data_IF_710974352216
#
_entry.id   IF_710974352216
#
_cell.length_a   1.000
_cell.length_b   1.000
_cell.length_c   1.000
_cell.angle_alpha   90.00
_cell.angle_beta   90.00
_cell.angle_gamma   90.00
#
_symmetry.space_group_name_H-M   'P 1'
#
loop_
_entity.id
_entity.type
_entity.pdbx_description
1 polymer ?
#
# COMPACT_ATOMS: atom_id res chain seq x y z
N UNK A 1 -34.14 9.59 -12.27
CA UNK A 1 -33.29 9.43 -11.26
C UNK A 1 -31.54 9.21 -11.86
N UNK A 2 -30.51 10.12 -11.40
CA UNK A 2 -29.62 10.00 -11.84
C UNK A 2 -28.27 9.77 -10.90
N UNK A 3 -27.52 8.72 -11.32
CA UNK A 3 -26.39 8.47 -10.40
C UNK A 3 -25.39 9.30 -10.29
N UNK A 4 -24.59 9.59 -9.38
CA UNK A 4 -23.77 10.65 -8.82
C UNK A 4 -22.43 9.55 -9.17
N UNK A 5 -21.83 10.76 -10.33
CA UNK A 5 -20.58 9.86 -10.83
C UNK A 5 -19.39 11.29 -10.52
N UNK A 6 -18.27 10.59 -10.02
CA UNK A 6 -17.65 11.65 -9.16
C UNK A 6 -16.30 11.83 -10.57
N UNK A 7 -15.65 13.10 -10.76
CA UNK A 7 -15.40 13.90 -11.75
C UNK A 7 -13.46 14.03 -11.13
N UNK A 8 -12.56 13.85 -11.80
CA UNK A 8 -11.02 13.83 -11.39
C UNK A 8 -10.76 15.15 -10.59
N UNK A 9 -11.29 15.89 -11.29
CA UNK A 9 -11.05 17.27 -10.71
C UNK A 9 -11.87 18.04 -10.02
N UNK A 10 -13.01 17.38 -9.20
CA UNK A 10 -13.76 17.79 -7.82
C UNK A 10 -13.48 17.24 -7.17
N UNK A 11 -12.50 15.42 -7.24
CA UNK A 11 -12.76 14.96 -6.03
C UNK A 11 -11.68 15.18 -4.93
N UNK A 12 -11.99 15.32 -3.89
CA UNK A 12 -10.84 16.02 -2.75
C UNK A 12 -10.25 14.87 -1.98
N UNK A 13 -8.60 14.97 -1.93
CA UNK A 13 -7.99 13.65 -1.50
C UNK A 13 -7.27 13.88 -0.39
N UNK A 14 -7.47 13.26 0.79
CA UNK A 14 -6.73 13.93 1.94
C UNK A 14 -5.58 12.83 2.39
N UNK A 15 -5.01 13.50 3.21
CA UNK A 15 -3.16 13.01 3.60
C UNK A 15 -3.67 11.93 4.76
N UNK A 16 -3.52 11.06 5.03
CA UNK A 16 -3.24 10.36 5.99
C UNK A 16 -1.82 9.47 6.26
N UNK A 17 -1.49 9.28 7.82
CA UNK A 17 -0.54 8.67 8.50
C UNK A 17 -1.25 7.30 9.28
N UNK A 18 -0.40 6.47 8.92
CA UNK A 18 -0.87 4.83 9.41
C UNK A 18 0.62 4.26 10.03
N UNK A 19 0.22 4.03 11.22
CA UNK A 19 1.53 3.49 11.91
C UNK A 19 1.53 1.83 11.78
N UNK A 20 2.27 1.15 11.09
CA UNK A 20 2.29 -0.19 11.01
C UNK A 20 2.91 -1.57 12.16
N UNK A 21 3.62 -0.71 13.29
CA UNK A 21 4.09 -1.19 14.44
C UNK A 21 3.34 -2.01 14.68
N UNK A 22 3.53 -3.44 14.93
CA UNK A 22 2.42 -4.69 15.50
C UNK A 22 1.41 -4.75 14.90
N UNK A 23 1.12 -4.30 13.52
CA UNK A 23 -0.05 -4.43 12.74
C UNK A 23 0.53 -5.79 11.86
N UNK A 24 -0.72 -6.61 11.79
CA UNK A 24 -0.84 -7.96 10.58
C UNK A 24 -0.68 -7.14 9.20
N UNK A 25 0.54 -7.95 8.72
CA UNK A 25 0.88 -7.49 7.32
C UNK A 25 -0.73 -7.46 5.92
N UNK A 26 -1.46 -8.69 6.26
CA UNK A 26 -2.56 -8.96 5.00
C UNK A 26 -3.35 -7.89 5.50
N UNK A 27 -3.98 -7.44 6.86
CA UNK A 27 -4.95 -6.84 7.30
C UNK A 27 -4.60 -5.52 7.21
N UNK A 28 -3.91 -4.90 7.19
CA UNK A 28 -3.01 -3.63 7.27
C UNK A 28 -2.96 -3.37 5.68
N UNK A 29 -2.71 -4.00 4.68
CA UNK A 29 -2.85 -3.79 3.38
C UNK A 29 -3.68 -4.16 2.83
N UNK A 30 -5.02 -4.47 3.07
CA UNK A 30 -6.23 -4.91 2.43
C UNK A 30 -6.69 -3.28 3.05
N UNK A 31 -6.88 -2.78 4.26
CA UNK A 31 -7.28 -1.42 4.92
C UNK A 31 -7.13 -0.23 3.90
N UNK A 32 -4.85 -0.58 3.45
CA UNK A 32 -4.64 0.73 2.72
C UNK A 32 -5.39 0.67 1.43
N UNK A 33 -5.24 -0.31 0.90
CA UNK A 33 -5.38 -0.68 -0.82
C UNK A 33 -7.17 -0.06 -0.60
N UNK A 34 -7.93 -0.26 0.05
CA UNK A 34 -9.12 0.02 0.04
C UNK A 34 -9.40 1.78 -0.16
N UNK A 35 -8.53 2.16 1.11
CA UNK A 35 -8.70 3.22 0.89
C UNK A 35 -7.88 4.12 -0.09
N UNK A 36 -6.87 3.85 -0.62
CA UNK A 36 -6.31 4.42 -1.67
C UNK A 36 -7.32 4.30 -2.91
N UNK A 37 -8.07 3.21 -3.03
CA UNK A 37 -8.71 2.98 -4.58
C UNK A 37 -10.34 3.93 -3.67
N UNK A 38 -10.77 4.45 -3.25
CA UNK A 38 -11.39 5.37 -2.40
C UNK A 38 -13.07 4.58 -2.03
N UNK A 39 -12.78 2.94 -1.57
CA UNK A 39 -14.08 2.40 -1.29
C UNK A 39 -14.66 2.85 -0.14
N UNK A 40 -14.33 3.82 0.49
CA UNK A 40 -14.74 3.96 2.49
C UNK A 40 -15.09 5.39 1.69
N UNK A 41 -15.28 5.88 0.42
CA UNK A 41 -16.28 7.38 0.22
C UNK A 41 -17.38 7.27 -0.43
N UNK A 42 -18.61 7.72 -0.15
CA UNK A 42 -20.05 7.84 -0.26
C UNK A 42 -19.84 8.01 -1.90
N UNK A 43 -18.65 8.91 -2.35
CA UNK A 43 -18.44 9.62 -4.01
C UNK A 43 -17.47 8.75 -4.89
N UNK A 44 -17.24 7.01 -4.16
CA UNK A 44 -16.47 5.98 -5.15
C UNK A 44 -17.12 5.75 -6.51
N UNK A 45 -16.20 5.79 -7.52
CA UNK A 45 -16.82 5.69 -9.23
C UNK A 45 -15.69 4.50 -9.39
N UNK A 46 -15.76 3.53 -9.94
CA UNK A 46 -15.23 2.49 -10.43
C UNK A 46 -14.10 3.55 -11.22
N UNK A 47 -14.32 3.57 -12.25
CA UNK A 47 -13.48 4.47 -13.28
C UNK A 47 -12.71 5.75 -12.84
N UNK A 48 -12.63 6.62 -11.82
CA UNK A 48 -12.07 7.26 -11.53
C UNK A 48 -11.11 7.47 -9.87
N UNK A 49 -9.70 7.54 -10.15
CA UNK A 49 -9.23 7.79 -8.77
C UNK A 49 -10.33 8.49 -7.36
N UNK A 50 -10.65 7.96 -6.71
CA UNK A 50 -11.41 8.59 -5.49
C UNK A 50 -10.62 8.56 -4.42
N UNK A 51 -9.65 7.85 -4.24
CA UNK A 51 -8.96 7.66 -3.20
C UNK A 51 -7.92 8.42 -2.35
N UNK A 52 -7.44 8.95 -1.17
CA UNK A 52 -6.54 9.51 -0.44
C UNK A 52 -5.06 8.78 -0.39
N UNK A 53 -3.80 9.85 -0.28
CA UNK A 53 -3.05 9.68 0.04
C UNK A 53 -2.41 8.86 1.58
N UNK A 54 -1.62 8.01 1.35
CA UNK A 54 -1.59 7.15 2.71
C UNK A 54 0.52 7.32 2.67
N UNK A 55 0.45 7.52 4.03
CA UNK A 55 1.78 7.40 4.32
C UNK A 55 1.84 6.36 5.37
N UNK A 56 3.10 5.19 5.27
CA UNK A 56 2.67 4.44 6.50
C UNK A 56 4.74 4.13 6.90
N UNK A 57 4.25 4.21 8.05
CA UNK A 57 5.46 4.55 8.95
C UNK A 57 5.54 3.11 9.47
N UNK A 58 6.67 3.03 10.28
CA UNK A 58 7.44 1.76 10.80
C UNK A 58 7.85 0.68 10.40
N UNK A 59 7.51 0.58 9.07
CA UNK A 59 7.63 -0.94 7.92
C UNK A 59 8.28 -1.78 8.34
N UNK A 60 9.38 -1.88 9.35
CA UNK A 60 10.44 -2.55 9.16
C UNK A 60 9.88 -3.08 10.91
N UNK A 61 9.01 -2.60 11.74
CA UNK A 61 7.73 -3.72 12.66
C UNK A 61 6.60 -4.59 12.32
N UNK A 62 6.28 -4.16 10.87
CA UNK A 62 5.34 -4.95 10.31
C UNK A 62 5.40 -6.49 11.33
N UNK A 63 4.20 -7.04 11.52
CA UNK A 63 4.31 -8.26 12.18
C UNK A 63 2.98 -9.42 10.81
N UNK A 64 3.30 -10.44 10.65
CA UNK A 64 3.34 -11.67 9.64
C UNK A 64 2.81 -12.87 10.92
N UNK A 65 2.03 -13.51 10.39
CA UNK A 65 1.55 -15.21 11.13
C UNK A 65 1.75 -16.32 10.36
N UNK A 66 1.82 -17.07 11.67
CA UNK A 66 2.65 -18.82 11.31
C UNK A 66 3.77 -18.23 10.81
N UNK A 67 3.79 -19.36 10.04
CA UNK A 67 5.46 -19.07 9.54
C UNK A 67 5.89 -18.60 7.71
N UNK A 68 5.04 -17.67 7.76
CA UNK A 68 5.58 -16.45 6.62
C UNK A 68 6.41 -16.15 6.65
N UNK A 69 7.34 -15.96 7.47
CA UNK A 69 8.39 -15.17 7.72
C UNK A 69 9.77 -15.93 6.60
N UNK A 70 9.57 -17.02 7.02
CA UNK A 70 10.38 -18.48 6.69
C UNK A 70 9.80 -18.93 5.37
N UNK A 71 8.25 -19.09 5.17
CA UNK A 71 8.52 -20.30 4.17
C UNK A 71 7.44 -18.94 2.89
N UNK A 72 6.74 -18.24 3.08
CA UNK A 72 6.44 -16.94 2.11
C UNK A 72 7.81 -16.63 1.06
N UNK A 73 7.76 -16.58 -0.27
CA UNK A 73 9.22 -16.23 -0.54
C UNK A 73 8.67 -15.36 -1.50
N UNK A 74 9.58 -13.97 -2.27
CA UNK A 74 9.39 -13.25 -3.67
C UNK A 74 10.18 -13.50 -4.49
N UNK A 75 9.67 -13.86 -5.60
CA UNK A 75 10.41 -14.58 -6.80
C UNK A 75 10.56 -13.23 -7.95
N UNK A 76 11.90 -13.06 -8.71
CA UNK A 76 12.36 -12.60 -9.43
C UNK A 76 13.15 -13.14 -10.62
N UNK A 77 12.64 -13.10 -11.83
CA UNK A 77 13.69 -13.55 -13.07
C UNK A 77 14.31 -12.93 -13.85
N UNK A 78 15.15 -12.56 -14.24
CA UNK A 78 16.26 -12.41 -15.02
C UNK A 78 15.70 -11.95 -16.66
N UNK A 79 15.06 -13.37 -17.41
CA UNK A 79 14.72 -13.02 -18.51
C UNK A 79 15.99 -14.22 -18.94
N UNK A 80 16.86 -14.73 -18.49
CA UNK A 80 17.66 -15.39 -18.95
C UNK A 80 17.30 -17.48 -18.66
N UNK A 81 17.68 -18.39 -19.09
CA UNK A 81 17.54 -19.51 -18.43
C UNK A 81 18.47 -19.56 -17.42
N UNK A 82 17.59 -20.14 -16.26
CA UNK A 82 18.17 -20.09 -14.98
C UNK A 82 18.12 -19.18 -13.82
N UNK A 83 17.39 -18.37 -14.55
CA UNK A 83 17.60 -16.64 -13.86
C UNK A 83 16.49 -16.26 -13.11
N UNK A 84 16.21 -17.50 -12.30
CA UNK A 84 14.83 -17.23 -11.28
C UNK A 84 15.28 -16.91 -9.79
N UNK A 85 15.32 -15.70 -9.44
CA UNK A 85 15.77 -15.38 -8.03
C UNK A 85 14.52 -15.47 -6.68
N UNK A 86 14.79 -15.82 -5.50
CA UNK A 86 13.76 -16.04 -4.57
C UNK A 86 14.52 -15.53 -3.05
N UNK A 87 13.90 -14.40 -2.44
CA UNK A 87 14.07 -13.90 -1.08
C UNK A 87 12.93 -14.57 -0.29
N UNK A 88 13.01 -14.81 0.94
CA UNK A 88 12.03 -14.53 1.77
C UNK A 88 11.89 -13.51 2.57
N UNK A 89 10.65 -14.32 3.20
CA UNK A 89 10.11 -12.78 3.74
C UNK A 89 10.67 -11.88 4.77
N UNK A 90 11.63 -12.63 5.58
CA UNK A 90 12.25 -12.25 6.37
C UNK A 90 13.77 -12.10 5.96
N UNK A 91 14.46 -12.25 5.34
CA UNK A 91 15.03 -11.43 4.14
C UNK A 91 14.91 -10.15 3.95
N UNK A 92 13.42 -9.90 2.91
CA UNK A 92 13.17 -8.98 1.99
C UNK A 92 13.12 -7.71 3.53
N UNK A 93 12.15 -8.07 4.52
CA UNK A 93 11.93 -7.26 5.70
C UNK A 93 13.33 -6.47 6.21
N UNK A 94 14.13 -7.24 6.62
CA UNK A 94 15.74 -7.06 6.90
C UNK A 94 16.47 -5.83 6.07
N UNK A 95 16.45 -6.29 4.44
CA UNK A 95 17.06 -5.22 3.56
C UNK A 95 16.43 -4.58 3.17
N UNK A 96 15.12 -4.83 2.98
CA UNK A 96 14.06 -3.88 2.26
C UNK A 96 12.73 -3.72 2.87
N UNK A 97 12.34 -3.12 4.21
CA UNK A 97 11.25 -3.53 4.81
C UNK A 97 9.89 -2.84 4.42
N UNK A 98 10.45 -1.74 3.22
CA UNK A 98 9.42 -1.00 2.58
C UNK A 98 8.21 -1.67 1.27
N UNK A 99 9.22 -2.71 0.65
CA UNK A 99 8.96 -3.51 -0.14
C UNK A 99 7.89 -4.62 -0.15
N UNK A 100 8.30 -4.74 1.77
CA UNK A 100 6.99 -6.24 1.94
C UNK A 100 5.29 -5.26 1.69
N UNK A 101 5.51 -4.18 2.10
CA UNK A 101 4.10 -3.61 2.45
C UNK A 101 3.71 -3.07 0.83
N UNK A 102 4.66 -2.39 0.17
CA UNK A 102 4.13 -2.22 -1.34
C UNK A 102 4.07 -3.34 -2.29
N UNK A 103 4.64 -4.34 -1.89
CA UNK A 103 4.13 -5.97 -2.81
C UNK A 103 2.76 -6.38 -2.59
N UNK A 104 2.73 -6.10 -1.15
CA UNK A 104 1.25 -6.47 -0.95
C UNK A 104 0.36 -5.76 -1.21
N UNK A 105 0.43 -4.68 -0.78
CA UNK A 105 -0.76 -3.26 -1.20
C UNK A 105 -1.12 -3.62 -3.10
N UNK A 106 -0.16 -3.65 -3.77
CA UNK A 106 0.10 -3.74 -5.23
C UNK A 106 -0.68 -4.64 -5.55
N UNK A 107 -0.45 -6.05 -5.42
CA UNK A 107 -1.04 -6.81 -5.33
C UNK A 107 -2.63 -6.91 -5.06
N UNK A 108 -3.18 -6.15 -4.56
CA UNK A 108 -4.32 -5.88 -3.67
C UNK A 108 -5.53 -4.69 -4.97
N UNK A 109 -4.73 -4.21 -5.40
CA UNK A 109 -4.57 -2.91 -6.46
C UNK A 109 -4.84 -3.19 -7.80
N UNK A 110 -5.88 -2.79 -8.68
CA UNK A 110 -6.26 -3.27 -9.89
C UNK A 110 -4.59 -3.07 -10.61
N UNK A 111 -4.46 -3.93 -12.02
CA UNK A 111 -3.49 -4.00 -12.52
C UNK A 111 -3.79 -3.24 -14.05
N UNK A 112 -3.72 -2.02 -13.97
CA UNK A 112 -4.42 -1.41 -14.79
C UNK A 112 -3.48 0.15 -14.94
N UNK A 113 -3.47 1.35 -15.59
CA UNK A 113 -2.85 2.47 -15.37
C UNK A 113 -3.50 3.13 -14.12
N UNK A 114 -5.20 2.78 -13.94
CA UNK A 114 -5.86 3.30 -12.72
C UNK A 114 -5.15 2.76 -11.59
N UNK A 115 -5.25 1.59 -11.42
CA UNK A 115 -4.04 1.27 -10.46
C UNK A 115 -2.89 1.25 -10.17
N UNK A 116 -2.09 1.55 -10.90
CA UNK A 116 -0.85 2.47 -10.66
C UNK A 116 -1.13 4.19 -10.30
N UNK A 117 -1.81 4.50 -10.96
CA UNK A 117 -2.08 6.12 -10.30
C UNK A 117 -2.59 5.81 -8.76
N UNK A 118 -3.25 4.72 -8.21
CA UNK A 118 -3.56 4.44 -7.04
C UNK A 118 -2.57 4.34 -6.16
N UNK A 119 -1.65 3.36 -6.98
CA UNK A 119 -0.26 2.54 -5.66
C UNK A 119 0.74 4.05 -5.96
N UNK A 120 0.40 5.22 -6.82
CA UNK A 120 1.32 6.28 -6.94
C UNK A 120 1.28 7.27 -5.28
N UNK A 121 -0.08 7.25 -4.86
CA UNK A 121 -0.56 7.78 -3.63
C UNK A 121 -0.32 7.21 -2.43
N UNK A 122 0.59 5.90 -2.76
CA UNK A 122 1.26 5.35 -1.30
C UNK A 122 2.39 5.81 -1.19
N UNK A 123 2.89 6.03 0.25
CA UNK A 123 4.33 6.14 0.59
C UNK A 123 4.55 5.53 1.54
N UNK A 124 5.80 4.84 2.05
CA UNK A 124 6.06 3.65 2.94
C UNK A 124 7.45 3.97 3.24
N UNK A 125 7.64 4.08 4.75
CA UNK A 125 8.70 4.40 5.24
C UNK A 125 9.23 3.88 6.27
N UNK A 126 10.47 3.12 6.68
CA UNK A 126 10.94 2.38 7.44
C UNK A 126 11.32 2.15 8.71
N UNK A 127 11.71 3.77 8.83
CA UNK A 127 11.22 4.13 10.27
C UNK A 127 9.91 5.17 10.67
N UNK A 128 10.30 5.95 11.70
CA UNK A 128 8.98 6.64 12.52
C UNK A 128 8.74 8.35 11.61
N UNK A 129 9.93 8.22 10.74
CA UNK A 129 10.05 9.88 10.39
C UNK A 129 9.91 9.32 8.55
N UNK A 130 8.59 10.39 8.18
CA UNK A 130 8.60 10.80 6.85
C UNK A 130 8.77 12.45 6.59
N UNK A 131 8.50 12.26 5.12
CA UNK A 131 9.06 14.21 4.41
C UNK A 131 7.39 14.68 3.91
N UNK A 132 6.32 14.52 4.67
CA UNK A 132 5.08 14.85 4.32
C UNK A 132 4.77 15.62 5.45
N UNK A 133 5.41 16.67 5.96
CA UNK A 133 4.94 17.69 7.22
C UNK A 133 4.33 18.71 6.68
N UNK A 134 4.73 18.65 5.50
CA UNK A 134 3.87 20.19 4.74
C UNK A 134 2.29 19.81 4.25
N UNK A 135 2.45 18.57 4.03
CA UNK A 135 0.82 18.02 3.56
C UNK A 135 -0.08 18.07 4.80
N UNK A 136 0.62 17.88 6.10
CA UNK A 136 -0.35 17.99 7.24
C UNK A 136 -1.05 16.33 7.71
N UNK A 137 -0.40 15.43 7.29
CA UNK A 137 -1.26 13.82 6.97
C UNK A 137 -2.03 14.14 8.66
N UNK A 138 -2.98 13.20 8.79
CA UNK A 138 -4.01 12.98 10.00
C UNK A 138 -3.90 11.47 10.43
N UNK A 139 -3.37 11.35 11.39
CA UNK A 139 -3.52 10.05 12.05
C UNK A 139 -4.56 9.13 11.40
N UNK A 140 -4.43 7.86 11.14
CA UNK A 140 -5.45 7.27 10.82
C UNK A 140 -5.10 5.54 11.45
N UNK A 141 -6.27 5.41 12.41
CA UNK A 141 -6.16 3.69 12.74
C UNK A 141 -6.79 3.51 11.99
N UNK A 142 -6.05 1.70 12.17
CA UNK A 142 -6.32 0.60 11.19
C UNK A 142 -6.38 -0.90 12.43
#
# INVERSE_FOLDING_TARGET
>A
MKTFSAKAETVQRDWFVVDATDKVLGRLASEVASRLRGKHKAEYTPHVDTGDHIVVVNADKIRVTGNKAEAKRYYRHSGYPGGIKEVTLGEQLQKHPTRVIESAVKGMLPKNPLGRAMFAKLRVYAGPDHCHQAQQPKALEI
#
